data_IF_284419362222
#
_entry.id   IF_284419362222
#
_cell.length_a   1.000
_cell.length_b   1.000
_cell.length_c   1.000
_cell.angle_alpha   90.00
_cell.angle_beta   90.00
_cell.angle_gamma   90.00
#
_symmetry.space_group_name_H-M   'P 1'
#
loop_
_entity.id
_entity.type
_entity.pdbx_description
1 polymer ?
#
# COMPACT_ATOMS: atom_id res chain seq x y z
N UNK A 1 32.08 18.84 21.58
CA UNK A 1 31.92 17.79 22.83
C UNK A 1 30.56 17.16 22.45
N UNK A 2 30.62 16.25 21.89
CA UNK A 2 29.12 15.33 21.48
C UNK A 2 28.96 14.78 22.64
N UNK A 3 28.01 15.08 23.60
CA UNK A 3 27.55 14.09 25.08
C UNK A 3 26.83 12.81 24.11
N UNK A 4 26.94 12.47 23.88
CA UNK A 4 26.29 10.96 23.93
C UNK A 4 25.74 10.13 24.98
N UNK A 5 23.96 10.36 25.32
CA UNK A 5 23.61 10.25 25.91
C UNK A 5 23.42 8.42 25.81
N UNK A 6 24.09 7.92 26.64
CA UNK A 6 24.18 6.55 27.46
C UNK A 6 22.65 5.80 28.07
N UNK A 7 21.80 5.48 26.90
CA UNK A 7 20.67 4.79 27.92
C UNK A 7 21.42 3.75 28.64
N UNK A 8 20.54 3.70 29.84
CA UNK A 8 21.09 2.63 30.88
C UNK A 8 20.34 1.33 30.51
N UNK A 9 21.02 0.15 30.84
CA UNK A 9 20.32 -0.85 30.49
C UNK A 9 18.64 -1.33 30.89
N UNK A 10 18.20 -1.02 31.59
CA UNK A 10 16.61 -0.78 31.84
C UNK A 10 16.11 -0.24 30.47
N UNK A 11 16.37 1.34 30.19
CA UNK A 11 16.12 2.04 29.31
C UNK A 11 15.76 0.98 27.47
N UNK A 12 16.91 0.64 27.52
CA UNK A 12 17.21 -0.27 26.23
C UNK A 12 16.22 -1.82 26.55
N UNK A 13 16.15 -2.14 27.53
CA UNK A 13 15.22 -3.31 27.72
C UNK A 13 13.71 -2.82 27.62
N UNK A 14 13.16 -1.71 28.22
CA UNK A 14 11.72 -1.18 27.35
C UNK A 14 11.87 -0.94 26.44
N UNK A 15 13.16 -0.76 25.76
CA UNK A 15 13.00 0.16 24.17
C UNK A 15 12.79 -1.56 23.30
N UNK A 16 13.26 -2.33 23.44
CA UNK A 16 13.35 -3.56 22.93
C UNK A 16 11.90 -4.33 23.18
N UNK A 17 11.79 -4.49 24.39
CA UNK A 17 10.24 -4.86 24.52
C UNK A 17 8.89 -4.58 24.42
N UNK A 18 9.30 -3.16 23.84
CA UNK A 18 8.35 -2.19 23.32
C UNK A 18 8.41 -2.18 21.44
N UNK A 19 9.58 -2.59 21.18
CA UNK A 19 10.07 -2.93 19.61
C UNK A 19 9.45 -4.34 19.39
N UNK A 20 9.19 -5.28 20.31
CA UNK A 20 8.81 -6.81 20.18
C UNK A 20 7.31 -6.79 19.98
N UNK A 21 6.55 -6.10 21.13
CA UNK A 21 5.03 -5.75 21.08
C UNK A 21 4.94 -5.54 20.35
N UNK A 22 5.65 -4.37 19.84
CA UNK A 22 4.80 -3.34 18.22
C UNK A 22 5.06 -4.62 16.99
N UNK A 23 5.87 -5.07 17.38
CA UNK A 23 5.99 -6.24 16.14
C UNK A 23 5.23 -7.40 15.92
N UNK A 24 4.95 -7.98 17.22
CA UNK A 24 3.89 -8.60 17.48
C UNK A 24 2.65 -8.44 17.04
N UNK A 25 1.85 -7.02 17.38
CA UNK A 25 0.92 -6.36 17.04
C UNK A 25 0.90 -5.74 15.44
N UNK A 26 2.01 -5.83 14.80
CA UNK A 26 1.79 -5.89 13.02
C UNK A 26 1.20 -7.20 12.39
N UNK A 27 1.64 -8.14 13.16
CA UNK A 27 1.78 -9.67 12.62
C UNK A 27 0.21 -10.27 12.98
N UNK A 28 -0.31 -9.82 14.12
CA UNK A 28 -1.55 -10.55 14.32
C UNK A 28 -2.48 -10.48 13.93
N UNK A 29 -3.19 -9.66 12.68
CA UNK A 29 -4.13 -9.78 11.83
C UNK A 29 -5.06 -8.12 12.94
N UNK A 30 -4.76 -7.90 13.73
CA UNK A 30 -5.27 -6.73 14.35
C UNK A 30 -5.94 -5.24 13.50
N UNK A 31 -6.64 -4.36 13.61
CA UNK A 31 -7.05 -3.03 13.12
C UNK A 31 -5.99 -2.23 14.00
N UNK A 32 -5.24 -2.80 15.14
CA UNK A 32 -4.46 -1.52 15.60
C UNK A 32 -2.63 -2.10 15.16
N UNK A 33 -2.22 -3.58 14.75
CA UNK A 33 -1.57 -4.19 14.18
C UNK A 33 -1.55 -2.99 12.45
N UNK A 34 -2.69 -3.43 11.59
CA UNK A 34 -2.69 -2.63 10.71
C UNK A 34 -2.34 -1.16 10.26
N UNK A 35 -2.80 -0.57 12.17
CA UNK A 35 -2.81 0.84 12.01
C UNK A 35 -1.16 1.30 12.47
N UNK A 36 -0.36 0.53 12.97
CA UNK A 36 0.74 0.86 13.06
C UNK A 36 1.66 0.86 12.23
N UNK A 37 1.26 -0.28 11.13
CA UNK A 37 2.36 -0.86 10.00
C UNK A 37 1.90 0.81 8.70
N UNK A 38 0.78 1.74 8.66
CA UNK A 38 0.24 2.33 7.73
C UNK A 38 0.77 3.29 9.08
N UNK A 39 1.17 3.93 9.84
CA UNK A 39 2.12 5.24 10.40
C UNK A 39 2.84 5.11 10.24
N UNK A 40 4.04 3.89 10.58
CA UNK A 40 5.38 3.55 10.10
C UNK A 40 5.91 3.61 8.33
N UNK A 41 4.64 2.95 7.72
CA UNK A 41 5.19 3.59 6.14
C UNK A 41 4.70 5.23 6.14
N UNK A 42 3.87 5.63 6.27
CA UNK A 42 3.77 7.11 6.45
C UNK A 42 5.08 7.66 6.97
N UNK A 43 5.68 7.29 7.55
CA UNK A 43 6.81 8.27 8.39
C UNK A 43 8.25 7.84 7.63
N UNK A 44 8.02 6.61 7.15
CA UNK A 44 9.72 6.55 6.18
C UNK A 44 8.85 6.81 5.28
N UNK A 45 8.18 7.51 4.60
CA UNK A 45 7.93 7.91 2.91
C UNK A 45 6.81 9.42 3.40
N UNK A 46 7.84 10.11 4.36
CA UNK A 46 6.96 11.16 4.38
C UNK A 46 6.38 12.71 3.69
N UNK A 47 7.47 11.85 1.98
CA UNK A 47 7.42 12.85 0.96
C UNK A 47 6.34 12.36 -0.07
N UNK A 48 5.78 11.73 0.56
CA UNK A 48 4.78 11.35 -0.71
C UNK A 48 3.75 10.64 0.31
N UNK A 49 2.61 11.85 -0.87
CA UNK A 49 1.18 11.77 -0.39
C UNK A 49 0.39 10.44 -0.09
N UNK A 50 -0.33 10.02 0.31
CA UNK A 50 -1.09 8.86 1.36
C UNK A 50 -2.67 9.24 0.72
N UNK A 51 -3.56 8.26 0.36
CA UNK A 51 -4.91 8.40 0.36
C UNK A 51 -5.30 6.45 1.41
N UNK A 52 -6.23 6.97 1.81
CA UNK A 52 -7.53 6.25 2.32
C UNK A 52 -7.69 5.11 1.06
N UNK A 53 -8.53 4.18 1.30
CA UNK A 53 -9.79 3.83 0.65
C UNK A 53 -10.51 4.53 0.29
N UNK A 54 -11.19 5.00 1.80
CA UNK A 54 -12.15 5.60 1.82
C UNK A 54 -12.21 7.26 0.72
N UNK A 55 -11.43 7.69 1.04
CA UNK A 55 -10.61 8.94 -0.14
C UNK A 55 -10.55 8.36 -1.39
N UNK A 56 -10.11 7.07 -1.70
CA UNK A 56 -10.12 6.93 -3.28
C UNK A 56 -11.05 6.44 -3.92
N UNK A 57 -12.02 5.75 -3.00
CA UNK A 57 -13.91 5.65 -3.12
C UNK A 57 -14.27 7.14 -3.39
N UNK A 58 -14.19 7.80 -2.53
CA UNK A 58 -15.05 9.50 -3.07
C UNK A 58 -14.50 10.08 -3.99
N UNK A 59 -12.97 9.72 -4.44
CA UNK A 59 -12.21 10.45 -5.94
C UNK A 59 -13.46 9.67 -6.72
N UNK A 60 -12.91 8.55 -6.66
CA UNK A 60 -13.65 8.00 -8.30
C UNK A 60 -15.18 8.12 -8.23
N UNK A 61 -15.88 8.54 -7.57
CA UNK A 61 -17.41 8.93 -7.48
C UNK A 61 -17.69 10.35 -7.98
N UNK A 62 -16.61 11.42 -7.57
CA UNK A 62 -16.51 12.56 -8.05
C UNK A 62 -16.52 13.13 -9.16
N UNK A 63 -17.27 13.36 -10.48
CA UNK A 63 -17.51 13.70 -11.66
C UNK A 63 -16.76 15.25 -11.68
N UNK A 64 -16.43 16.13 -10.70
CA UNK A 64 -15.76 17.19 -11.03
C UNK A 64 -14.01 17.31 -10.77
N UNK A 65 -13.96 15.88 -10.14
CA UNK A 65 -12.49 15.39 -10.14
C UNK A 65 -12.06 14.72 -11.32
N UNK A 66 -10.74 14.96 -11.79
CA UNK A 66 -9.89 14.08 -12.85
C UNK A 66 -9.41 12.61 -12.14
N UNK A 67 -9.92 11.70 -13.39
CA UNK A 67 -9.72 10.49 -12.57
C UNK A 67 -8.38 10.14 -12.84
N UNK A 68 -7.99 9.53 -11.46
CA UNK A 68 -6.76 8.94 -11.06
C UNK A 68 -6.67 7.91 -12.06
N UNK A 69 -4.80 7.72 -12.69
CA UNK A 69 -4.44 6.24 -12.89
C UNK A 69 -4.04 5.50 -11.53
N UNK A 70 -4.70 4.29 -11.64
CA UNK A 70 -4.35 3.53 -10.35
C UNK A 70 -3.27 2.38 -11.40
N UNK A 71 -2.42 2.42 -10.30
CA UNK A 71 -0.65 1.43 -10.60
C UNK A 71 -1.08 0.54 -9.35
N UNK A 72 -0.90 -1.02 -10.08
CA UNK A 72 -0.95 -1.81 -9.07
C UNK A 72 0.82 -2.55 -8.91
N UNK A 73 1.28 -2.27 -8.11
CA UNK A 73 2.44 -2.40 -8.31
C UNK A 73 3.21 -4.11 -6.85
N UNK A 74 2.48 -5.07 -7.63
CA UNK A 74 2.63 -5.88 -7.06
C UNK A 74 2.92 -7.40 -8.03
N UNK A 75 3.24 -8.84 -7.44
CA UNK A 75 4.19 -9.75 -8.55
C UNK A 75 2.69 -10.02 -9.67
N UNK A 76 2.62 -10.28 -10.62
CA UNK A 76 1.81 -10.49 -11.80
C UNK A 76 0.94 -11.73 -11.40
N UNK A 77 1.29 -12.59 -10.32
CA UNK A 77 0.25 -13.81 -10.49
C UNK A 77 -0.78 -12.88 -8.92
N UNK A 78 -0.69 -12.00 -8.35
CA UNK A 78 -1.11 -11.54 -7.39
C UNK A 78 -2.23 -10.52 -8.02
N UNK A 79 -1.76 -9.64 -9.00
CA UNK A 79 -2.50 -8.91 -10.25
C UNK A 79 -3.56 -9.42 -10.69
N UNK A 80 -3.29 -10.84 -11.36
CA UNK A 80 -4.07 -11.73 -12.19
C UNK A 80 -5.31 -12.11 -11.35
N UNK A 81 -5.01 -12.38 -10.02
CA UNK A 81 -5.88 -13.05 -9.28
C UNK A 81 -6.52 -12.55 -9.02
N UNK A 82 -6.93 -11.37 -8.31
CA UNK A 82 -7.59 -10.03 -8.56
C UNK A 82 -6.91 -8.59 -8.46
N UNK A 83 -7.59 -7.23 -9.05
CA UNK A 83 -6.89 -5.72 -8.49
C UNK A 83 -8.39 -4.80 -8.62
N UNK A 84 -7.77 -3.62 -8.55
CA UNK A 84 -8.84 -2.83 -8.32
C UNK A 84 -9.26 -2.35 -9.52
N UNK A 85 -10.55 -2.58 -10.74
CA UNK A 85 -11.00 -1.88 -11.33
C UNK A 85 -10.26 -0.95 -12.07
N UNK A 86 -9.66 -0.80 -13.41
CA UNK A 86 -8.88 -0.16 -14.26
C UNK A 86 -7.50 0.18 -13.94
N UNK A 87 -7.13 -0.64 -13.07
CA UNK A 87 -5.75 -0.43 -12.71
C UNK A 87 -4.49 -1.20 -13.55
N UNK A 88 -3.62 -0.27 -13.92
CA UNK A 88 -2.45 -0.70 -14.65
C UNK A 88 -1.71 -1.34 -13.75
N UNK A 89 -1.06 -2.63 -14.17
CA UNK A 89 0.29 -3.19 -13.82
C UNK A 89 1.20 -3.02 -14.12
N UNK A 90 2.45 -3.23 -13.02
CA UNK A 90 3.83 -2.61 -12.97
C UNK A 90 4.26 -3.55 -12.15
N UNK A 91 5.47 -4.31 -12.90
CA UNK A 91 6.49 -5.06 -11.87
C UNK A 91 7.07 -4.06 -11.23
N UNK A 92 7.17 -4.68 -9.87
CA UNK A 92 7.65 -3.88 -8.39
C UNK A 92 9.32 -4.15 -8.77
N UNK A 93 9.76 -5.76 -8.85
CA UNK A 93 11.09 -6.09 -9.47
C UNK A 93 11.96 -5.33 -10.58
N UNK A 94 11.09 -5.10 -11.66
CA UNK A 94 11.48 -4.85 -12.55
C UNK A 94 10.70 -3.56 -13.69
N UNK A 95 10.20 -2.19 -12.74
CA UNK A 95 9.25 -1.38 -13.31
C UNK A 95 9.89 -0.98 -14.88
N UNK A 96 8.38 -1.08 -15.62
CA UNK A 96 8.75 -0.48 -16.86
C UNK A 96 7.54 0.04 -17.14
N UNK A 97 7.97 1.39 -16.96
CA UNK A 97 7.19 2.89 -17.29
C UNK A 97 6.84 3.21 -18.54
N UNK A 98 7.29 2.67 -19.53
CA UNK A 98 6.54 2.30 -20.96
C UNK A 98 5.01 1.96 -20.86
N UNK A 99 4.77 1.57 -20.34
CA UNK A 99 2.98 0.96 -20.17
C UNK A 99 2.25 1.89 -19.84
N UNK A 100 2.43 3.17 -19.01
CA UNK A 100 2.43 4.70 -18.95
C UNK A 100 3.16 5.97 -19.44
N UNK A 101 3.56 5.61 -20.40
CA UNK A 101 4.71 6.52 -21.41
C UNK A 101 4.25 8.21 -21.83
N UNK A 102 2.78 7.36 -22.37
CA UNK A 102 1.59 8.21 -23.16
C UNK A 102 0.78 9.06 -21.96
N UNK A 103 0.84 8.79 -20.87
CA UNK A 103 -0.01 9.03 -19.52
C UNK A 103 0.74 10.73 -19.19
N UNK A 104 0.08 11.52 -19.54
CA UNK A 104 0.18 12.99 -18.90
C UNK A 104 1.06 13.13 -17.84
N UNK A 105 2.41 13.73 -17.20
CA UNK A 105 3.02 13.76 -16.07
C UNK A 105 2.09 14.48 -14.96
N UNK A 106 1.01 15.03 -15.69
CA UNK A 106 -0.30 15.92 -14.01
C UNK A 106 -1.06 15.43 -13.98
N UNK A 107 -1.05 14.08 -14.31
CA UNK A 107 -2.42 13.04 -14.11
C UNK A 107 -2.10 12.23 -12.65
N UNK A 108 -3.19 12.64 -12.19
CA UNK A 108 -2.84 12.15 -10.73
C UNK A 108 -3.15 10.78 -10.81
N UNK A 109 -2.01 9.89 -9.94
CA UNK A 109 -1.48 8.64 -10.43
C UNK A 109 -1.73 8.22 -8.71
N UNK A 110 -2.39 6.93 -8.72
CA UNK A 110 -1.92 6.32 -6.78
C UNK A 110 -1.76 4.58 -7.72
N UNK A 111 -0.70 4.77 -6.80
CA UNK A 111 -0.30 3.43 -6.67
C UNK A 111 -0.50 2.67 -5.56
N UNK A 112 -0.91 1.36 -5.56
CA UNK A 112 -0.73 0.26 -4.28
C UNK A 112 -0.41 -0.85 -5.07
N UNK A 113 0.57 -1.69 -3.45
CA UNK A 113 0.45 -3.16 -3.33
C UNK A 113 -0.49 -3.79 -2.54
N UNK A 114 -0.09 -4.88 -2.14
CA UNK A 114 -0.85 -5.80 -1.29
C UNK A 114 -1.04 -5.08 0.38
N UNK A 115 -0.67 -4.46 0.62
CA UNK A 115 0.03 -3.66 2.48
C UNK A 115 0.13 -2.22 2.04
N UNK A 116 0.75 -1.55 1.06
CA UNK A 116 1.23 -0.32 1.37
C UNK A 116 2.48 -0.18 1.47
N UNK A 117 3.61 -1.40 1.34
CA UNK A 117 4.70 -0.95 2.10
C UNK A 117 5.61 -0.34 0.76
N UNK A 118 5.24 -1.70 -0.62
CA UNK A 118 6.04 -1.39 -1.40
C UNK A 118 5.34 -0.45 -2.71
N UNK A 119 4.28 0.27 -2.83
CA UNK A 119 3.35 1.03 -3.30
C UNK A 119 4.27 2.42 -3.17
N UNK A 120 4.92 3.00 -1.84
CA UNK A 120 5.13 3.98 -1.45
C UNK A 120 6.50 4.34 -2.23
N UNK A 121 7.44 3.20 -2.40
CA UNK A 121 8.35 3.37 -3.10
C UNK A 121 8.10 3.51 -4.42
N UNK A 122 7.32 2.78 -4.73
CA UNK A 122 7.06 2.51 -6.10
C UNK A 122 6.59 4.40 -6.97
N UNK A 123 5.65 4.96 -5.67
CA UNK A 123 5.22 6.26 -5.83
C UNK A 123 6.60 7.45 -5.68
N UNK A 124 7.17 6.90 -5.08
CA UNK A 124 8.94 7.72 -4.91
C UNK A 124 9.61 7.21 -6.54
N UNK A 125 9.32 6.22 -6.79
CA UNK A 125 10.34 6.50 -8.38
C UNK A 125 9.63 6.88 -9.07
N UNK A 126 8.28 6.92 -9.06
CA UNK A 126 7.43 7.68 -10.70
C UNK A 126 7.40 9.27 -10.44
N UNK A 127 7.65 9.67 -8.97
CA UNK A 127 7.29 11.38 -8.72
C UNK A 127 9.25 11.72 -9.53
N UNK A 128 10.28 10.83 -9.41
CA UNK A 128 11.66 10.49 -9.67
C UNK A 128 11.44 10.88 -11.85
N UNK A 129 10.62 10.06 -11.71
CA UNK A 129 10.02 9.77 -13.48
C UNK A 129 9.42 10.79 -13.89
N UNK A 130 9.01 12.35 -13.36
CA UNK A 130 8.36 13.60 -13.63
C UNK A 130 6.86 13.09 -13.47
N UNK A 131 6.24 12.08 -12.82
CA UNK A 131 5.07 12.44 -12.73
C UNK A 131 4.44 13.29 -11.12
N UNK A 132 4.12 14.45 -11.37
CA UNK A 132 4.15 15.25 -10.16
C UNK A 132 2.93 15.52 -9.00
N UNK A 133 2.17 14.40 -9.59
CA UNK A 133 0.86 14.08 -8.46
C UNK A 133 0.71 12.83 -7.78
N UNK A 134 1.66 11.93 -7.51
CA UNK A 134 1.55 10.33 -6.94
C UNK A 134 1.27 10.49 -5.85
N UNK A 135 0.53 9.39 -5.17
CA UNK A 135 -0.08 9.07 -3.94
C UNK A 135 0.30 8.06 -3.55
N UNK A 136 0.11 6.89 -2.81
CA UNK A 136 -0.25 5.37 -2.61
C UNK A 136 -1.27 5.36 -1.71
N UNK A 137 -1.77 4.15 -1.87
CA UNK A 137 -3.13 3.53 -1.31
C UNK A 137 -2.70 3.04 0.41
N UNK A 138 -3.09 3.65 1.43
CA UNK A 138 -2.69 3.02 2.84
C UNK A 138 -3.05 1.77 2.71
N UNK A 139 -2.25 1.09 3.23
CA UNK A 139 -3.17 -0.22 3.26
C UNK A 139 -3.04 -1.47 1.90
N UNK A 140 -2.81 -0.49 0.86
CA UNK A 140 -2.95 -1.35 -0.35
C UNK A 140 -4.09 -2.13 -0.41
N UNK A 141 -4.52 -3.15 -1.11
CA UNK A 141 -5.23 -3.99 -1.97
C UNK A 141 -5.98 -4.92 -0.47
N UNK A 142 -5.21 -4.89 0.43
CA UNK A 142 -5.54 -5.52 1.73
C UNK A 142 -6.44 -4.73 2.67
N UNK A 143 -6.81 -3.75 2.27
CA UNK A 143 -7.38 -2.87 3.44
C UNK A 143 -8.63 -2.02 2.39
N UNK A 144 -8.38 -1.80 0.81
CA UNK A 144 -9.81 -1.89 -0.08
C UNK A 144 -10.41 -3.01 -0.17
N UNK A 145 -9.77 -4.46 -0.02
CA UNK A 145 -11.11 -5.58 0.27
C UNK A 145 -11.74 -5.22 1.44
N UNK A 146 -10.45 -5.53 2.34
CA UNK A 146 -11.46 -5.19 4.08
C UNK A 146 -12.45 -4.12 4.36
N UNK A 147 -12.52 -3.08 3.60
CA UNK A 147 -13.66 -2.24 3.31
C UNK A 147 -14.47 -2.34 2.35
N UNK A 148 -14.19 -3.80 2.22
CA UNK A 148 -15.46 -4.33 1.01
C UNK A 148 -15.38 -3.88 -0.55
N UNK A 149 -14.83 -3.00 -0.83
CA UNK A 149 -14.45 -2.33 -2.33
C UNK A 149 -14.39 -3.80 -3.51
N UNK A 150 -14.97 -3.50 -4.14
CA UNK A 150 -15.28 -4.17 -5.42
C UNK A 150 -13.63 -4.89 -5.81
N UNK A 151 -13.27 -6.06 -6.30
CA UNK A 151 -12.11 -6.47 -7.37
C UNK A 151 -12.68 -7.06 -8.17
N UNK A 152 -11.52 -7.08 -9.58
CA UNK A 152 -11.93 -7.63 -10.51
C UNK A 152 -10.72 -8.35 -11.23
N UNK A 153 -10.87 -9.56 -11.71
CA UNK A 153 -9.78 -10.15 -12.34
C UNK A 153 -10.43 -10.21 -13.66
N UNK A 154 -9.47 -11.69 -15.07
CA UNK A 154 -9.81 -11.25 -16.53
C UNK A 154 -11.45 -11.62 -16.89
N UNK A 155 -12.46 -12.20 -16.08
CA UNK A 155 -13.06 -12.57 -15.99
C UNK A 155 -14.44 -11.68 -15.62
N UNK A 156 -13.74 -10.60 -14.64
CA UNK A 156 -15.25 -9.78 -14.49
C UNK A 156 -14.92 -9.63 -12.38
N UNK A 157 -16.06 -9.60 -11.60
CA UNK A 157 -15.98 -9.54 -10.25
C UNK A 157 -14.94 -10.75 -9.58
N UNK A 158 -13.60 -10.40 -8.82
CA UNK A 158 -13.42 -11.44 -8.10
C UNK A 158 -13.52 -10.89 -6.80
N UNK A 159 -13.70 -12.23 -5.49
CA UNK A 159 -13.96 -12.60 -4.68
C UNK A 159 -12.87 -12.70 -3.44
N UNK A 160 -11.49 -13.21 -3.97
CA UNK A 160 -10.45 -13.83 -3.51
C UNK A 160 -9.35 -12.29 -3.86
N UNK A 161 -8.16 -12.62 -2.64
CA UNK A 161 -7.05 -12.03 -2.50
C UNK A 161 -5.92 -12.74 -2.34
N UNK A 162 -4.76 -12.26 -3.52
CA UNK A 162 -3.63 -13.39 -2.72
C UNK A 162 -3.16 -12.87 -1.65
N UNK A 163 -2.84 -13.83 -0.69
CA UNK A 163 -2.31 -13.47 1.19
C UNK A 163 -1.14 -12.87 1.04
N UNK A 164 -0.45 -13.40 -0.14
CA UNK A 164 1.24 -12.90 -0.10
C UNK A 164 1.75 -14.52 0.85
N UNK A 165 1.50 -14.64 2.12
CA UNK A 165 1.90 -15.79 2.46
C UNK A 165 0.83 -15.70 4.06
N UNK A 166 1.47 -16.65 5.00
CA UNK A 166 0.07 -17.25 6.04
C UNK A 166 0.30 -15.63 7.00
N UNK A 167 1.43 -15.05 7.04
CA UNK A 167 1.66 -13.53 7.96
C UNK A 167 0.88 -12.50 7.64
N UNK A 168 1.03 -12.03 6.14
CA UNK A 168 0.41 -11.16 5.31
C UNK A 168 -0.82 -11.02 5.35
N UNK A 169 -1.35 -12.39 5.01
CA UNK A 169 -2.60 -13.18 5.29
C UNK A 169 -3.62 -12.23 6.04
N UNK A 170 -3.23 -12.57 7.31
CA UNK A 170 -3.59 -11.79 8.62
C UNK A 170 -4.11 -10.82 8.71
N UNK A 171 -3.40 -9.75 7.71
CA UNK A 171 -4.24 -8.36 7.48
C UNK A 171 -5.33 -8.35 6.35
N UNK A 172 -5.61 -9.70 5.98
CA UNK A 172 -6.74 -10.03 4.75
C UNK A 172 -7.65 -10.52 5.85
N UNK A 173 -8.99 -10.40 5.77
CA UNK A 173 -10.50 -10.92 6.57
C UNK A 173 -10.66 -12.06 5.91
N UNK A 174 -10.73 -12.98 6.45
CA UNK A 174 -11.09 -14.25 5.94
C UNK A 174 -11.67 -14.62 4.64
N UNK A 175 -12.45 -13.81 4.73
CA UNK A 175 -13.66 -13.95 3.37
C UNK A 175 -12.81 -14.08 1.93
N UNK A 176 -11.52 -13.19 2.14
CA UNK A 176 -10.99 -12.85 0.88
C UNK A 176 -10.25 -14.17 0.56
N UNK A 177 -9.93 -14.62 1.46
CA UNK A 177 -8.47 -15.72 1.18
C UNK A 177 -9.12 -17.07 0.36
N UNK A 178 -8.46 -17.24 -0.63
CA UNK A 178 -8.27 -18.59 -1.71
C UNK A 178 -9.23 -20.03 -1.16
#
# INVERSE_FOLDING_TARGET
>A
MSTGKRFNRRTVAVLVFAALVLIGLIWDGSPLGSLVLREAVKAKFSTVRSVTPAELVAWRGDPNRPPALLVDARPEAEFTMSHIDGAVWIDPAAPDLSVIANVPKSTPVVVYDAAGTTAAAMAVALRGAGYNRVSYLEGGLFAWANGGQILVDAGGPAETVYPINWKWGRLLKSRYHP
#
